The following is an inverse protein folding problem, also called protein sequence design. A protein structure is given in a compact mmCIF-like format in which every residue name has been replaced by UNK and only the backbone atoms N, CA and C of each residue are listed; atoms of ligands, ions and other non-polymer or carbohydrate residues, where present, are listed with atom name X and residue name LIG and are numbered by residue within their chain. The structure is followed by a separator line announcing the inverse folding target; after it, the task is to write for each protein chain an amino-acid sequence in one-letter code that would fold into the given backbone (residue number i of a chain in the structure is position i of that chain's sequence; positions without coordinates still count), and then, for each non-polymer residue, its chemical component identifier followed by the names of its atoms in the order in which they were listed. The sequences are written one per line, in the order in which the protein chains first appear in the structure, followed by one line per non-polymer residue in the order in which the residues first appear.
data_IF_494996735305
#
_entry.id   IF_494996735305
#
_cell.length_a   1.000
_cell.length_b   1.000
_cell.length_c   1.000
_cell.angle_alpha   90.00
_cell.angle_beta   90.00
_cell.angle_gamma   90.00
#
_symmetry.space_group_name_H-M   'P 1'
#
loop_
_entity.id
_entity.type
_entity.pdbx_description
1 polymer ?
#
# COMPACT_ATOMS: atom_id res chain seq x y z
N UNK A 1 6.59 -8.08 -6.42
CA UNK A 1 6.27 -7.91 -5.66
C UNK A 1 6.05 -8.65 -4.23
N UNK A 2 6.98 -9.49 -3.73
CA UNK A 2 6.77 -10.40 -2.55
C UNK A 2 6.57 -9.63 -1.48
N UNK A 3 6.82 -8.38 -1.28
CA UNK A 3 6.66 -7.60 -0.36
C UNK A 3 5.11 -7.21 0.07
N UNK A 4 4.59 -6.46 -0.86
CA UNK A 4 3.44 -5.84 -1.18
C UNK A 4 2.26 -7.43 -0.68
N UNK A 5 2.39 -8.33 -1.11
CA UNK A 5 1.69 -9.47 -0.76
C UNK A 5 2.28 -9.74 0.62
N UNK A 6 3.02 -9.88 1.13
CA UNK A 6 3.06 -10.48 2.78
C UNK A 6 2.45 -8.87 3.11
N UNK A 7 2.61 -8.43 3.63
CA UNK A 7 1.89 -7.12 3.92
C UNK A 7 0.84 -7.19 3.76
N UNK A 8 -0.06 -7.51 2.77
CA UNK A 8 -1.44 -7.92 2.94
C UNK A 8 -2.03 -8.91 3.42
N UNK A 9 -1.16 -9.97 3.15
CA UNK A 9 -1.73 -11.29 3.78
C UNK A 9 -1.75 -11.03 5.58
N UNK A 10 -0.39 -10.20 6.21
CA UNK A 10 0.02 -9.94 7.30
C UNK A 10 -2.05 -9.65 8.02
N UNK A 11 -2.32 -8.05 7.65
CA UNK A 11 -3.31 -7.64 7.89
C UNK A 11 -4.92 -8.42 8.01
N UNK A 12 -4.44 -9.32 6.27
CA UNK A 12 -6.12 -9.93 6.14
C UNK A 12 -5.87 -11.14 7.24
N UNK A 13 -4.71 -11.83 8.05
CA UNK A 13 -4.65 -12.59 8.61
C UNK A 13 -5.03 -12.25 9.98
N UNK A 14 -4.72 -10.51 10.14
CA UNK A 14 -5.42 -9.99 11.67
C UNK A 14 -7.10 -9.66 11.31
N UNK A 15 -7.47 -9.95 10.42
CA UNK A 15 -8.78 -9.99 10.18
C UNK A 15 -9.16 -8.42 9.88
N UNK A 16 -8.46 -8.06 8.79
CA UNK A 16 -8.87 -6.54 8.55
C UNK A 16 -8.03 -6.62 6.78
N UNK A 17 -9.47 -7.33 6.07
CA UNK A 17 -9.65 -7.74 4.77
C UNK A 17 -9.34 -6.72 4.12
N UNK A 18 -9.60 -4.95 4.11
CA UNK A 18 -9.50 -4.10 3.72
C UNK A 18 -7.90 -3.12 3.22
N UNK A 19 -7.10 -3.64 4.16
CA UNK A 19 -5.74 -3.85 3.86
C UNK A 19 -5.40 -4.17 2.73
N UNK A 20 -4.82 -2.79 1.95
CA UNK A 20 -4.16 -3.15 0.23
C UNK A 20 -2.64 -2.48 -0.33
N UNK A 21 -1.99 -3.34 -0.03
CA UNK A 21 -0.48 -2.93 -0.69
C UNK A 21 -0.26 -3.20 -1.98
N UNK A 22 0.74 -2.10 -2.86
CA UNK A 22 0.50 -2.22 -4.37
C UNK A 22 2.15 -1.42 -4.26
N UNK A 23 2.82 -1.87 -5.70
CA UNK A 23 4.00 -1.13 -5.73
C UNK A 23 3.96 0.00 -6.55
N UNK A 24 4.85 1.37 -6.34
CA UNK A 24 4.82 2.35 -7.63
C UNK A 24 5.99 2.60 -7.72
N UNK A 25 6.58 2.71 -8.81
CA UNK A 25 7.68 3.16 -9.53
C UNK A 25 8.34 4.50 -8.96
N UNK A 26 9.66 4.36 -8.39
CA UNK A 26 10.35 5.86 -7.66
C UNK A 26 10.56 6.17 -9.26
N UNK A 27 10.33 7.38 -9.88
CA UNK A 27 11.21 7.77 -11.02
C UNK A 27 12.30 8.68 -10.91
N UNK A 28 13.23 8.10 -9.41
CA UNK A 28 14.39 8.06 -9.54
C UNK A 28 15.22 7.39 -10.06
N UNK A 29 15.39 8.10 -11.24
CA UNK A 29 16.77 7.68 -12.32
C UNK A 29 17.83 8.10 -11.36
N UNK A 30 18.31 7.05 -10.77
CA UNK A 30 19.86 7.03 -10.30
C UNK A 30 20.86 7.20 -11.39
N UNK A 31 21.50 7.98 -11.83
CA UNK A 31 22.34 7.99 -12.77
C UNK A 31 23.53 7.91 -12.13
N UNK A 32 23.76 6.29 -11.75
CA UNK A 32 25.09 5.83 -11.75
C UNK A 32 24.60 4.31 -11.27
N UNK A 33 25.44 3.65 -11.68
CA UNK A 33 25.24 1.84 -11.79
C UNK A 33 23.78 0.83 -11.97
N UNK A 34 23.28 1.07 -13.37
CA UNK A 34 22.75 0.06 -13.50
C UNK A 34 20.96 0.43 -14.02
N UNK A 35 20.52 -0.19 -14.89
CA UNK A 35 19.06 0.27 -15.07
C UNK A 35 18.53 -0.76 -14.09
N UNK A 36 18.25 -0.61 -12.97
CA UNK A 36 17.13 -1.14 -11.76
C UNK A 36 16.57 -0.17 -11.50
N UNK A 37 15.17 -1.01 -11.86
CA UNK A 37 13.48 0.17 -11.58
C UNK A 37 13.29 0.24 -10.33
N UNK A 38 13.74 0.74 -9.58
CA UNK A 38 12.92 1.07 -7.69
C UNK A 38 11.88 1.34 -8.16
N UNK A 39 11.25 0.45 -6.79
CA UNK A 39 9.77 0.20 -6.64
C UNK A 39 9.84 0.29 -5.20
N UNK A 40 8.68 1.38 -4.95
CA UNK A 40 8.35 1.64 -3.46
C UNK A 40 7.02 1.09 -2.76
N UNK A 41 6.81 0.45 -2.18
CA UNK A 41 5.26 -0.58 -1.67
C UNK A 41 4.28 0.84 -0.62
N UNK A 42 3.36 1.31 -1.35
CA UNK A 42 2.58 1.75 -1.10
C UNK A 42 1.31 0.90 -0.76
N UNK A 43 0.24 2.00 0.76
CA UNK A 43 -0.61 0.70 1.28
C UNK A 43 -2.49 1.96 1.23
N UNK A 44 -3.19 1.80 1.71
CA UNK A 44 -4.72 2.38 1.71
C UNK A 44 -4.52 2.97 3.45
N UNK A 45 -3.82 2.47 4.28
CA UNK A 45 -3.71 2.40 5.43
C UNK A 45 -4.36 4.23 5.86
N UNK A 46 -4.96 4.43 6.70
CA UNK A 46 -5.23 5.67 7.41
C UNK A 46 -4.96 5.45 8.34
N UNK A 47 -3.79 6.36 8.97
CA UNK A 47 -3.53 6.71 10.34
C UNK A 47 -2.52 5.34 10.64
N UNK A 48 -2.11 4.45 10.00
CA UNK A 48 -1.67 2.77 10.09
C UNK A 48 -2.80 2.11 10.61
N UNK A 49 -3.68 2.57 10.21
CA UNK A 49 -4.84 1.36 10.17
C UNK A 49 -5.63 0.97 8.81
N UNK A 50 -5.98 0.28 8.41
CA UNK A 50 -6.72 -0.42 7.48
C UNK A 50 -7.98 0.45 7.82
N UNK A 51 -8.74 1.03 6.27
CA UNK A 51 -10.14 1.97 6.03
C UNK A 51 -10.86 0.70 6.87
N UNK A 52 -11.82 1.65 8.10
CA UNK A 52 -12.76 1.31 8.14
C UNK A 52 -14.17 1.26 7.17
N UNK A 53 -14.95 0.02 6.65
CA UNK A 53 -15.31 0.43 5.55
C UNK A 53 -16.63 0.24 6.48
N UNK A 54 -17.08 1.05 7.68
CA UNK A 54 -18.29 1.28 8.62
C UNK A 54 -18.75 2.43 8.50
N UNK A 55 -17.59 3.48 8.94
CA UNK A 55 -17.97 4.78 9.62
C UNK A 55 -18.05 5.96 8.03
N UNK A 56 -19.74 5.79 7.60
CA UNK A 56 -20.27 7.05 7.31
C UNK A 56 -19.79 7.57 5.84
N UNK A 57 -21.03 6.93 4.44
CA UNK A 57 -20.90 7.78 2.86
C UNK A 57 -20.80 9.00 3.13
N UNK A 58 -19.93 9.88 2.39
CA UNK A 58 -19.56 10.95 2.34
C UNK A 58 -21.16 12.09 3.42
N UNK A 59 -21.21 12.92 3.67
CA UNK A 59 -21.79 13.80 4.16
C UNK A 59 -22.05 14.84 3.22
N UNK A 60 -22.86 14.98 1.51
CA UNK A 60 -22.81 15.75 0.83
C UNK A 60 -23.27 17.01 1.61
N UNK A 61 -22.81 18.67 1.79
CA UNK A 61 -23.44 18.97 2.01
C UNK A 61 -22.57 20.41 0.64
#
# INVERSE_FOLDING_TARGET
MALAKRLEKFWHDKGYPTARFWAEPIAERFEKVGTYEIHRVVCNLVNGMPPRYREEPPRRR
#
